data_IF_590063117831
#
_entry.id   IF_590063117831
#
_cell.length_a   1.000
_cell.length_b   1.000
_cell.length_c   1.000
_cell.angle_alpha   90.00
_cell.angle_beta   90.00
_cell.angle_gamma   90.00
#
_symmetry.space_group_name_H-M   'P 1'
#
loop_
_entity.id
_entity.type
_entity.pdbx_description
1 polymer ?
#
# COMPACT_ATOMS: atom_id res chain seq x y z
N UNK A 1 16.37 25.27 2.60
CA UNK A 1 15.26 25.17 1.85
C UNK A 1 14.63 24.13 2.48
N UNK A 2 13.46 24.47 2.99
CA UNK A 2 12.11 23.56 3.13
C UNK A 2 11.85 22.95 2.08
N UNK A 3 11.86 21.60 1.98
CA UNK A 3 11.21 21.03 0.76
C UNK A 3 9.60 20.85 1.09
N UNK A 4 9.17 21.43 -0.19
CA UNK A 4 7.35 21.25 -0.25
C UNK A 4 6.92 20.11 -0.40
N UNK A 5 6.16 19.68 0.64
CA UNK A 5 6.09 18.50 0.66
C UNK A 5 4.92 18.32 -0.39
N UNK A 6 5.16 17.74 -1.12
CA UNK A 6 4.24 17.13 -2.50
C UNK A 6 2.81 16.35 -2.17
N UNK A 7 1.66 16.67 -2.59
CA UNK A 7 0.39 16.99 -1.87
C UNK A 7 0.23 15.06 -2.00
N UNK A 8 0.71 14.38 -2.73
CA UNK A 8 0.72 12.71 -2.52
C UNK A 8 1.35 12.30 -1.75
N UNK A 9 2.75 12.59 -0.76
CA UNK A 9 3.99 12.37 -0.02
C UNK A 9 3.46 11.63 1.05
N UNK A 10 2.40 12.46 1.80
CA UNK A 10 1.96 12.48 2.59
C UNK A 10 0.93 10.83 3.35
N UNK A 11 0.42 10.18 1.99
CA UNK A 11 0.38 8.78 1.55
C UNK A 11 1.13 7.91 1.89
N UNK A 12 2.06 8.13 0.77
CA UNK A 12 3.31 7.07 0.59
C UNK A 12 3.73 6.86 1.94
N UNK A 13 4.33 8.22 2.95
CA UNK A 13 5.05 8.21 4.04
C UNK A 13 4.32 7.36 5.40
N UNK A 14 3.06 6.95 4.86
CA UNK A 14 2.48 6.08 5.80
C UNK A 14 2.88 4.81 5.66
N UNK A 15 3.45 4.19 4.75
CA UNK A 15 3.54 2.54 4.25
C UNK A 15 4.49 2.56 4.04
N UNK A 16 4.86 1.27 4.93
CA UNK A 16 6.30 0.31 4.47
C UNK A 16 6.27 -0.69 3.79
N UNK A 17 7.68 -1.46 3.49
CA UNK A 17 7.30 -3.06 2.77
C UNK A 17 6.93 -3.72 3.80
N UNK A 18 6.49 -5.01 4.29
CA UNK A 18 5.65 -5.93 4.80
C UNK A 18 4.86 -5.34 5.63
N UNK A 19 4.06 -3.92 5.24
CA UNK A 19 2.64 -3.49 6.21
C UNK A 19 1.96 -4.33 5.71
N UNK A 20 0.55 -4.65 6.66
CA UNK A 20 -0.08 -5.61 6.15
C UNK A 20 -1.49 -4.55 6.27
N UNK A 21 -1.74 -3.99 5.11
CA UNK A 21 -3.46 -3.49 4.68
C UNK A 21 -4.30 -4.09 4.09
N UNK A 22 -5.42 -3.13 4.06
CA UNK A 22 -6.73 -3.77 3.60
C UNK A 22 -7.68 -2.72 2.87
N UNK A 23 -8.18 -2.93 1.66
CA UNK A 23 -8.88 -2.52 1.03
C UNK A 23 -9.86 -3.20 0.29
N UNK A 24 -11.59 -2.33 -0.02
CA UNK A 24 -12.95 -3.15 0.05
C UNK A 24 -12.65 -2.83 -1.70
N UNK A 25 -13.77 -4.22 -1.79
CA UNK A 25 -14.02 -4.32 -3.19
C UNK A 25 -15.35 -4.29 -2.82
N UNK A 26 -16.30 -3.88 -3.82
CA UNK A 26 -17.61 -3.67 -3.71
C UNK A 26 -18.26 -5.03 -5.32
N UNK A 27 -19.32 -6.07 -4.01
CA UNK A 27 -19.56 -7.09 -4.82
C UNK A 27 -21.10 -6.32 -5.04
N UNK A 28 -21.10 -7.08 -6.25
CA UNK A 28 -22.71 -6.68 -7.01
C UNK A 28 -23.65 -7.53 -6.78
N UNK A 29 -22.86 -9.13 -6.30
CA UNK A 29 -24.28 -10.10 -5.69
C UNK A 29 -24.31 -9.96 -5.02
N UNK A 30 -24.08 -9.47 -3.65
CA UNK A 30 -24.61 -9.41 -2.26
C UNK A 30 -24.86 -7.91 -2.37
N UNK A 31 -24.15 -7.18 -3.00
CA UNK A 31 -24.83 -5.37 -2.66
C UNK A 31 -23.95 -5.13 -1.21
N UNK A 32 -22.93 -5.43 -1.07
CA UNK A 32 -21.58 -5.15 -0.03
C UNK A 32 -20.19 -5.26 -0.41
N UNK A 33 -19.75 -4.25 0.77
CA UNK A 33 -18.46 -4.14 0.46
C UNK A 33 -17.33 -5.69 1.05
N UNK A 34 -16.90 -6.18 0.68
CA UNK A 34 -16.09 -7.28 0.42
C UNK A 34 -14.90 -6.60 0.99
N UNK A 35 -14.24 -7.27 2.18
CA UNK A 35 -12.52 -6.79 2.92
C UNK A 35 -11.82 -7.44 2.51
N UNK A 36 -10.40 -6.94 2.13
CA UNK A 36 -9.12 -8.03 1.81
C UNK A 36 -8.50 -7.60 2.46
N UNK A 37 -7.26 -8.35 2.11
CA UNK A 37 -5.85 -8.27 2.56
C UNK A 37 -4.94 -8.56 2.44
N UNK A 38 -3.89 -8.10 2.73
CA UNK A 38 -2.56 -8.35 1.81
C UNK A 38 -1.15 -7.37 2.10
N UNK A 39 -0.19 -7.55 1.76
CA UNK A 39 1.21 -7.64 2.36
C UNK A 39 1.63 -6.64 1.66
N UNK A 40 2.09 -4.89 1.73
CA UNK A 40 2.92 -4.48 0.68
C UNK A 40 3.96 -5.09 0.54
N UNK A 41 4.40 -5.40 -1.27
CA UNK A 41 5.82 -5.58 -2.03
C UNK A 41 6.41 -4.63 -2.10
N UNK A 42 6.09 -3.42 -2.83
CA UNK A 42 6.09 -2.46 -3.46
C UNK A 42 5.82 -1.13 -2.98
N UNK A 43 6.29 0.00 -3.04
CA UNK A 43 5.76 1.03 -3.04
C UNK A 43 6.64 2.10 -4.48
N UNK A 44 6.10 2.81 -5.30
CA UNK A 44 6.48 3.24 -6.20
C UNK A 44 5.64 5.01 -6.34
N UNK A 45 6.40 5.80 -6.85
CA UNK A 45 5.75 7.32 -6.91
C UNK A 45 5.53 7.39 -8.62
N UNK A 46 4.63 7.40 -9.59
CA UNK A 46 4.34 7.82 -10.73
C UNK A 46 3.68 9.34 -11.12
N UNK A 47 4.66 9.66 -12.23
CA UNK A 47 3.90 10.75 -13.00
C UNK A 47 2.43 10.43 -13.64
N UNK A 48 1.13 10.64 -13.00
CA UNK A 48 0.19 10.41 -14.16
C UNK A 48 -0.61 11.48 -14.76
N UNK A 49 -0.81 12.15 -15.63
CA UNK A 49 -1.57 13.44 -16.26
C UNK A 49 -1.21 14.48 -15.25
N UNK A 50 -0.26 14.40 -15.42
CA UNK A 50 0.30 15.63 -14.69
C UNK A 50 0.60 15.99 -13.43
N UNK A 51 -0.27 14.94 -12.40
CA UNK A 51 0.14 14.91 -11.35
C UNK A 51 1.07 13.19 -10.63
N UNK A 52 1.75 13.55 -9.98
CA UNK A 52 2.33 12.51 -8.65
C UNK A 52 1.13 11.70 -7.88
N UNK A 53 1.09 10.48 -7.99
CA UNK A 53 0.61 9.43 -7.17
C UNK A 53 1.35 8.30 -6.82
N UNK A 54 0.92 8.05 -5.91
CA UNK A 54 1.69 6.70 -5.22
C UNK A 54 1.35 5.50 -5.28
N UNK A 55 1.96 4.63 -6.00
CA UNK A 55 1.37 3.15 -6.03
C UNK A 55 2.23 2.13 -4.97
N UNK A 56 1.10 1.68 -4.20
CA UNK A 56 1.44 0.45 -3.48
C UNK A 56 1.59 -1.05 -4.21
N UNK A 57 2.45 -1.60 -4.96
CA UNK A 57 2.01 -3.01 -4.67
C UNK A 57 1.40 -4.02 -3.29
N UNK A 58 0.44 -4.52 -3.82
CA UNK A 58 0.17 -5.30 -2.30
C UNK A 58 -0.01 -6.97 -3.13
N UNK A 59 0.34 -7.90 -1.99
CA UNK A 59 0.50 -9.19 -2.08
C UNK A 59 -0.80 -9.68 -1.90
N UNK A 60 -2.44 -10.47 -2.40
CA UNK A 60 -3.12 -10.78 -1.09
C UNK A 60 -2.90 -12.11 -0.05
N UNK A 61 -3.09 -12.29 0.98
CA UNK A 61 -3.37 -13.11 1.60
C UNK A 61 -4.01 -14.50 1.56
N UNK A 62 -5.14 -13.64 1.13
CA UNK A 62 -5.86 -14.59 0.76
C UNK A 62 -6.78 -14.73 -1.20
N UNK A 63 -6.83 -15.97 -1.60
CA UNK A 63 -7.16 -16.50 -2.45
C UNK A 63 -5.72 -16.44 -3.89
N UNK A 64 -5.85 -15.98 -5.34
CA UNK A 64 -5.08 -15.60 -5.94
C UNK A 64 -4.00 -15.32 -5.44
N UNK A 65 -2.98 -15.60 -5.66
CA UNK A 65 -1.60 -14.94 -4.50
C UNK A 65 -0.87 -13.79 -5.81
N UNK A 66 -1.81 -13.10 -6.55
CA UNK A 66 -0.71 -12.26 -7.81
C UNK A 66 -0.74 -10.67 -7.34
N UNK A 67 0.11 -10.54 -7.44
CA UNK A 67 0.26 -8.35 -6.78
C UNK A 67 -0.32 -8.07 -7.68
N UNK A 68 -0.60 -6.89 -6.76
CA UNK A 68 -1.82 -6.29 -7.62
C UNK A 68 -1.13 -4.75 -7.25
N UNK A 69 -1.27 -3.57 -7.98
CA UNK A 69 -1.52 -2.46 -7.70
C UNK A 69 -2.90 -1.60 -7.20
N UNK A 70 -2.15 -1.11 -6.13
CA UNK A 70 -2.93 0.33 -5.57
C UNK A 70 -2.44 1.45 -5.72
N UNK A 71 -3.87 2.21 -5.86
CA UNK A 71 -3.03 3.79 -5.48
C UNK A 71 -3.34 3.48 -3.75
N UNK A 72 -2.04 3.89 -3.10
CA UNK A 72 -1.99 3.98 -2.03
C UNK A 72 -2.88 4.73 -1.04
N UNK A 73 -3.50 5.80 -1.08
CA UNK A 73 -4.51 6.11 -0.84
C UNK A 73 -6.00 5.52 -0.68
N UNK A 74 -6.31 4.43 -1.64
CA UNK A 74 -7.18 3.21 -1.25
C UNK A 74 -6.84 2.18 -0.39
N UNK A 75 -5.69 2.14 0.31
CA UNK A 75 -5.62 1.26 1.53
C UNK A 75 -5.76 2.07 2.90
N UNK A 76 -6.06 1.05 3.70
CA UNK A 76 -5.90 1.09 5.30
C UNK A 76 -5.16 0.28 6.18
N UNK A 77 -4.09 0.78 6.60
CA UNK A 77 -2.80 -0.02 7.47
C UNK A 77 -3.58 -0.64 8.63
N UNK A 78 -3.67 -1.87 8.24
CA UNK A 78 -3.78 -2.89 9.49
C UNK A 78 -2.87 -3.38 10.28
N UNK A 79 -1.57 -3.67 10.11
CA UNK A 79 -0.63 -3.64 10.72
C UNK A 79 0.80 -3.55 10.16
N UNK A 80 1.74 -2.86 10.99
CA UNK A 80 3.18 -2.27 10.98
C UNK A 80 3.97 -3.46 10.30
N UNK A 81 4.89 -3.52 9.31
CA UNK A 81 6.18 -4.43 9.86
C UNK A 81 6.87 -4.01 10.76
N UNK A 82 7.39 -4.87 11.47
CA UNK A 82 8.24 -4.40 12.76
C UNK A 82 9.39 -4.65 11.49
N UNK A 83 10.33 -3.81 12.07
CA UNK A 83 11.74 -3.44 11.80
C UNK A 83 12.27 -4.49 12.79
N UNK A 84 12.55 -5.88 12.29
CA UNK A 84 13.72 -6.41 12.80
C UNK A 84 14.86 -5.69 12.42
N UNK A 85 16.05 -4.94 13.46
CA UNK A 85 17.02 -4.67 13.37
C UNK A 85 17.86 -5.77 13.56
N UNK A 86 18.47 -6.36 11.63
CA UNK A 86 19.02 -7.51 11.85
C UNK A 86 20.64 -7.40 12.41
N UNK A 87 20.50 -7.49 13.49
CA UNK A 87 22.47 -7.13 14.05
C UNK A 87 22.80 -7.63 12.77
N UNK A 88 23.83 -7.42 11.58
CA UNK A 88 24.79 -7.94 10.73
C UNK A 88 26.03 -8.36 11.45
N UNK A 89 25.81 -8.90 12.50
CA UNK A 89 27.42 -9.42 12.17
C UNK A 89 28.26 -10.55 11.23
N UNK A 90 28.96 -9.43 10.50
CA UNK A 90 29.93 -10.08 9.32
C UNK A 90 30.95 -9.48 9.99
#
# INVERSE_FOLDING_TARGET
MQEKNIYGQISAEQFDLGDIVEWKRWNEKTSEWDIHYGVITDIKTKLMSNRLVCISTVLPIEGNQKEKDFFSMSLKLVSKATEKHLDTNC
#
